data_IF_758785485434
#
_entry.id   IF_758785485434
#
_cell.length_a   1.000
_cell.length_b   1.000
_cell.length_c   1.000
_cell.angle_alpha   90.00
_cell.angle_beta   90.00
_cell.angle_gamma   90.00
#
_symmetry.space_group_name_H-M   'P 1'
#
loop_
_entity.id
_entity.type
_entity.pdbx_description
1 polymer ?
#
# COMPACT_ATOMS: atom_id res chain seq x y z
N UNK A 1 24.14 -7.19 -20.46
CA UNK A 1 23.08 -7.16 -19.55
C UNK A 1 23.41 -6.53 -18.05
N UNK A 2 22.17 -5.58 -17.95
CA UNK A 2 22.50 -5.08 -16.14
C UNK A 2 22.44 -6.54 -15.54
N UNK A 3 22.65 -6.69 -14.26
CA UNK A 3 22.37 -7.85 -13.45
C UNK A 3 20.89 -7.47 -12.80
N UNK A 4 20.27 -8.62 -12.57
CA UNK A 4 19.18 -8.82 -12.04
C UNK A 4 19.20 -9.00 -10.40
N UNK A 5 18.53 -8.61 -9.76
CA UNK A 5 18.37 -9.51 -8.29
C UNK A 5 17.11 -9.89 -8.12
N UNK A 6 17.00 -11.28 -7.32
CA UNK A 6 16.05 -12.05 -7.07
C UNK A 6 15.43 -11.98 -6.09
N UNK A 7 14.24 -12.26 -6.03
CA UNK A 7 13.53 -12.86 -4.72
C UNK A 7 13.45 -14.39 -4.28
N UNK A 8 13.55 -15.00 -3.16
CA UNK A 8 13.12 -16.14 -3.08
C UNK A 8 12.02 -16.33 -2.38
N UNK A 9 10.82 -16.49 -2.57
CA UNK A 9 9.60 -16.14 -1.45
C UNK A 9 8.92 -17.95 -0.74
N UNK A 10 8.84 -18.02 0.12
CA UNK A 10 8.49 -19.41 0.86
C UNK A 10 7.28 -19.29 1.30
N UNK A 11 6.33 -20.03 1.52
CA UNK A 11 4.71 -19.38 2.66
C UNK A 11 4.99 -20.68 3.21
N UNK A 12 4.69 -20.10 4.47
CA UNK A 12 4.84 -21.03 5.32
C UNK A 12 3.31 -22.13 5.49
N UNK A 13 3.48 -22.77 4.93
CA UNK A 13 2.57 -24.28 5.03
C UNK A 13 2.88 -25.30 6.48
N UNK A 14 2.05 -25.39 7.36
CA UNK A 14 2.02 -26.32 8.09
C UNK A 14 2.24 -27.62 7.34
N UNK A 15 1.80 -28.03 6.22
CA UNK A 15 2.36 -29.17 5.20
C UNK A 15 3.61 -29.39 5.01
N UNK A 16 3.69 -30.15 4.81
CA UNK A 16 5.31 -31.17 4.87
C UNK A 16 5.90 -30.81 3.38
N UNK A 17 5.69 -29.92 2.67
CA UNK A 17 6.21 -29.67 1.28
C UNK A 17 6.05 -28.57 1.34
N UNK A 18 6.91 -27.22 1.39
CA UNK A 18 6.96 -25.99 1.47
C UNK A 18 7.89 -25.69 0.24
N UNK A 19 6.67 -24.77 -0.87
CA UNK A 19 7.31 -24.72 -1.97
C UNK A 19 7.79 -23.48 -2.18
N UNK A 20 9.28 -23.52 -2.69
CA UNK A 20 9.91 -21.76 -3.35
C UNK A 20 9.74 -21.31 -4.34
N UNK A 21 9.27 -20.10 -4.17
CA UNK A 21 9.31 -19.32 -5.69
C UNK A 21 10.58 -18.22 -5.70
N UNK A 22 11.08 -18.57 -6.94
CA UNK A 22 12.30 -17.41 -7.39
C UNK A 22 11.22 -16.75 -8.11
N UNK A 23 11.58 -15.46 -7.98
CA UNK A 23 11.14 -13.96 -8.97
C UNK A 23 12.11 -13.02 -8.99
N UNK A 24 12.08 -12.10 -10.09
CA UNK A 24 13.10 -11.50 -10.75
C UNK A 24 13.06 -9.73 -10.56
N UNK A 25 13.93 -9.17 -10.17
CA UNK A 25 13.66 -7.13 -10.52
C UNK A 25 13.93 -7.44 -11.71
N UNK A 26 12.83 -5.87 -12.16
CA UNK A 26 13.45 -5.52 -13.42
C UNK A 26 14.74 -5.27 -13.76
N UNK A 27 15.55 -5.09 -14.55
CA UNK A 27 16.80 -4.37 -14.77
C UNK A 27 16.56 -2.77 -14.79
N UNK A 28 17.65 -2.78 -13.77
CA UNK A 28 18.14 -1.42 -13.21
C UNK A 28 17.53 -0.71 -12.17
N UNK A 29 16.39 -1.54 -11.51
CA UNK A 29 15.59 -1.45 -10.44
C UNK A 29 16.35 -0.51 -9.72
N UNK A 30 16.92 0.46 -8.79
CA UNK A 30 17.89 0.86 -7.69
C UNK A 30 17.25 0.33 -6.77
N UNK A 31 16.40 -0.38 -6.24
CA UNK A 31 16.27 -1.25 -4.57
C UNK A 31 16.38 -2.64 -5.13
N UNK A 32 17.29 -3.19 -6.33
CA UNK A 32 16.99 -4.54 -6.23
C UNK A 32 18.05 -5.09 -5.57
N UNK A 33 18.23 -6.45 -4.32
CA UNK A 33 18.81 -6.59 -3.85
C UNK A 33 18.41 -8.25 -3.99
N UNK A 34 19.26 -8.91 -3.49
CA UNK A 34 19.13 -10.64 -3.47
C UNK A 34 18.20 -11.32 -2.16
N UNK A 35 17.15 -10.89 -2.22
CA UNK A 35 16.27 -11.16 -0.72
C UNK A 35 15.56 -12.71 -0.69
N UNK A 36 15.23 -12.80 0.40
CA UNK A 36 14.58 -14.14 0.74
C UNK A 36 13.38 -13.79 1.78
N UNK A 37 12.15 -14.29 1.60
CA UNK A 37 10.82 -13.44 1.92
C UNK A 37 9.97 -14.77 2.88
N UNK A 38 9.89 -14.90 3.74
CA UNK A 38 9.25 -16.17 4.53
C UNK A 38 7.82 -15.58 4.58
N UNK A 39 7.00 -15.87 4.23
CA UNK A 39 5.56 -15.51 4.20
C UNK A 39 3.88 -16.66 4.97
N UNK A 40 3.91 -15.73 6.17
CA UNK A 40 3.25 -16.28 6.76
C UNK A 40 1.80 -16.23 6.07
N UNK A 41 1.14 -17.62 5.76
CA UNK A 41 -0.38 -17.58 5.51
C UNK A 41 -1.34 -17.34 6.35
N UNK A 42 -1.18 -17.28 7.54
CA UNK A 42 -2.34 -16.88 8.71
C UNK A 42 -2.80 -15.25 8.54
N UNK A 43 -3.62 -14.37 8.10
CA UNK A 43 -3.53 -13.43 7.97
C UNK A 43 -3.70 -13.16 9.49
N UNK A 44 -1.99 -12.04 9.92
CA UNK A 44 -1.84 -11.89 11.18
C UNK A 44 -2.88 -11.33 12.17
N UNK A 45 -3.93 -10.77 11.34
CA UNK A 45 -5.63 -10.49 11.83
C UNK A 45 -6.60 -10.74 10.72
N UNK A 46 -7.61 -11.19 11.04
CA UNK A 46 -8.84 -11.34 10.02
C UNK A 46 -9.22 -10.42 9.47
N UNK A 47 -9.18 -11.10 7.70
CA UNK A 47 -9.80 -10.54 6.97
C UNK A 47 -9.05 -9.23 6.03
N UNK A 48 -8.14 -9.33 5.82
CA UNK A 48 -6.92 -8.26 4.88
C UNK A 48 -6.64 -9.13 3.50
N UNK A 49 -8.17 -9.75 3.18
CA UNK A 49 -8.12 -10.37 1.70
C UNK A 49 -8.85 -8.87 0.25
N UNK A 50 -7.64 -8.62 -0.55
CA UNK A 50 -8.25 -8.00 -1.70
C UNK A 50 -9.04 -8.80 -2.20
N UNK A 51 -10.05 -9.14 -1.99
CA UNK A 51 -11.30 -10.06 -2.46
C UNK A 51 -11.14 -11.65 -2.14
N UNK A 52 -12.40 -11.86 -1.55
CA UNK A 52 -12.38 -13.41 -1.43
C UNK A 52 -12.56 -13.98 -2.66
N UNK A 53 -11.70 -14.92 -2.77
CA UNK A 53 -11.05 -15.34 -3.68
C UNK A 53 -10.58 -16.26 -3.27
N UNK A 54 -11.51 -17.93 -4.01
CA UNK A 54 -11.24 -19.41 -3.62
C UNK A 54 -10.00 -20.07 -3.68
N UNK A 55 -8.98 -19.23 -2.88
CA UNK A 55 -7.68 -19.91 -3.25
C UNK A 55 -7.25 -20.92 -2.34
N UNK A 56 -7.68 -21.74 -3.26
CA UNK A 56 -7.43 -23.62 -2.76
C UNK A 56 -6.32 -23.61 -3.13
N UNK A 57 -5.74 -23.66 -1.95
CA UNK A 57 -4.30 -24.33 -0.98
C UNK A 57 -2.96 -24.18 -2.46
N UNK A 58 -3.20 -23.29 -3.50
CA UNK A 58 -2.02 -22.80 -4.51
C UNK A 58 -2.25 -21.25 -4.88
N UNK A 59 -0.70 -20.66 -4.90
CA UNK A 59 -0.42 -19.58 -5.17
C UNK A 59 -0.34 -19.07 -6.80
N UNK A 60 -0.30 -20.16 -7.55
CA UNK A 60 -0.10 -20.49 -9.04
C UNK A 60 -1.31 -20.24 -9.43
N UNK A 61 -2.58 -21.12 -9.22
CA UNK A 61 -3.52 -21.81 -9.12
C UNK A 61 -4.91 -20.96 -9.30
N UNK A 62 -5.77 -20.84 -9.47
CA UNK A 62 -7.28 -19.47 -9.12
C UNK A 62 -7.29 -18.51 -10.32
N UNK A 63 -8.24 -18.02 -9.88
CA UNK A 63 -8.46 -16.89 -10.38
C UNK A 63 -7.57 -15.91 -11.08
N UNK A 64 -7.52 -15.58 -12.70
CA UNK A 64 -6.82 -14.39 -12.97
C UNK A 64 -7.79 -12.59 -12.70
N UNK A 65 -6.57 -11.59 -12.37
CA UNK A 65 -7.42 -10.51 -12.05
C UNK A 65 -7.44 -10.14 -10.16
N UNK A 66 -7.16 -11.41 -9.44
CA UNK A 66 -6.89 -11.40 -8.09
C UNK A 66 -5.65 -11.25 -7.44
N UNK A 67 -5.21 -10.03 -6.13
CA UNK A 67 -4.50 -10.20 -5.80
C UNK A 67 -4.01 -10.39 -4.18
N UNK A 68 -3.58 -10.86 -3.31
CA UNK A 68 -3.51 -11.31 -2.12
C UNK A 68 -2.40 -10.60 -1.73
N UNK A 69 -2.77 -9.76 -0.43
CA UNK A 69 -1.65 -9.13 0.78
C UNK A 69 -0.98 -10.38 1.49
N UNK A 70 0.44 -10.64 1.89
CA UNK A 70 1.10 -11.78 3.02
C UNK A 70 1.63 -10.47 3.76
N UNK A 71 1.89 -10.92 5.48
CA UNK A 71 2.68 -10.45 6.15
C UNK A 71 4.20 -11.58 5.86
N UNK A 72 4.75 -11.07 6.38
CA UNK A 72 6.23 -11.93 6.07
C UNK A 72 7.43 -11.52 6.53
N UNK A 73 8.25 -11.82 6.99
CA UNK A 73 9.63 -11.68 7.14
C UNK A 73 10.91 -11.76 5.84
N UNK A 74 11.21 -10.70 5.74
CA UNK A 74 12.48 -10.01 4.90
C UNK A 74 13.71 -10.19 5.47
N UNK A 75 14.67 -10.89 4.70
CA UNK A 75 15.81 -11.08 4.99
C UNK A 75 16.69 -11.12 3.95
N UNK A 76 18.32 -11.21 3.90
CA UNK A 76 19.32 -10.90 2.39
C UNK A 76 19.84 -12.06 2.46
N UNK A 77 20.56 -12.75 1.30
CA UNK A 77 21.21 -13.67 1.40
C UNK A 77 22.72 -12.45 1.37
N UNK A 78 23.53 -13.48 2.76
CA UNK A 78 24.77 -13.55 2.86
C UNK A 78 25.90 -12.88 1.86
N UNK A 79 26.59 -11.63 2.17
CA UNK A 79 27.67 -11.68 1.14
C UNK A 79 28.92 -12.33 1.42
N UNK A 80 29.41 -12.81 0.48
CA UNK A 80 30.81 -13.66 1.12
C UNK A 80 31.98 -12.55 1.24
N UNK A 81 32.50 -12.76 2.69
CA UNK A 81 33.83 -11.45 2.98
C UNK A 81 33.18 -10.62 3.35
N UNK A 82 31.81 -9.82 3.58
CA UNK A 82 31.47 -8.76 4.20
C UNK A 82 29.98 -8.82 4.81
N UNK A 83 30.66 -7.78 6.12
CA UNK A 83 28.67 -7.19 6.51
C UNK A 83 27.75 -8.07 7.38
N UNK A 84 27.63 -7.73 8.91
CA UNK A 84 26.52 -8.45 9.60
C UNK A 84 25.73 -8.01 8.96
N UNK A 85 24.84 -9.60 8.38
CA UNK A 85 23.21 -9.57 8.33
C UNK A 85 22.45 -8.81 8.89
N UNK A 86 21.65 -8.09 8.51
CA UNK A 86 20.67 -7.19 9.04
C UNK A 86 19.46 -7.92 9.50
N UNK A 87 19.23 -7.81 10.99
CA UNK A 87 17.47 -8.81 11.50
C UNK A 87 16.95 -8.37 10.64
N UNK A 88 16.07 -9.64 10.59
CA UNK A 88 14.56 -10.14 9.81
C UNK A 88 13.69 -8.90 9.55
N UNK A 89 13.05 -8.45 8.59
CA UNK A 89 12.26 -7.34 8.74
C UNK A 89 11.02 -7.49 8.52
N UNK A 90 10.01 -7.28 9.00
CA UNK A 90 8.73 -7.45 8.78
C UNK A 90 7.84 -6.89 7.32
N UNK A 91 7.70 -7.40 6.55
CA UNK A 91 6.89 -6.80 5.34
C UNK A 91 5.79 -7.23 4.91
N UNK A 92 5.27 -6.45 4.09
CA UNK A 92 3.75 -6.45 3.64
C UNK A 92 3.69 -6.92 2.12
N UNK A 93 3.55 -8.22 1.43
CA UNK A 93 4.11 -8.76 0.17
C UNK A 93 2.62 -8.52 -0.40
N UNK A 94 2.47 -7.90 -1.45
CA UNK A 94 1.67 -7.66 -2.29
C UNK A 94 1.67 -8.75 -3.75
N UNK A 95 1.06 -10.00 -3.84
CA UNK A 95 1.26 -10.91 -4.54
C UNK A 95 0.12 -10.70 -5.33
N UNK A 96 0.35 -10.93 -6.93
CA UNK A 96 -0.69 -10.68 -8.37
C UNK A 96 -0.17 -11.74 -9.36
N UNK A 97 -1.62 -11.91 -9.72
CA UNK A 97 -1.20 -13.01 -10.73
C UNK A 97 -2.03 -12.46 -12.36
N UNK A 98 -1.59 -12.81 -13.05
CA UNK A 98 -2.13 -12.32 -15.01
C UNK A 98 -1.16 -11.28 -15.17
N UNK A 99 -0.96 -11.35 -16.45
CA UNK A 99 -0.11 -10.30 -16.70
C UNK A 99 -0.89 -8.58 -16.64
N UNK A 100 -1.75 -8.50 -16.88
CA UNK A 100 -3.01 -7.70 -16.46
C UNK A 100 -2.81 -6.59 -15.00
N UNK A 101 -2.48 -8.16 -14.10
CA UNK A 101 -2.41 -7.21 -12.85
C UNK A 101 -0.73 -7.00 -12.25
N UNK A 102 -0.02 -7.91 -12.90
CA UNK A 102 1.21 -7.53 -12.88
C UNK A 102 1.69 -6.21 -13.56
N UNK A 103 1.16 -5.81 -14.61
CA UNK A 103 1.54 -4.43 -14.88
C UNK A 103 0.49 -3.42 -14.19
N UNK A 104 -1.01 -3.50 -13.80
CA UNK A 104 -0.48 -2.74 -12.67
C UNK A 104 0.00 -2.58 -11.30
N UNK A 105 0.42 -3.88 -10.76
CA UNK A 105 1.62 -3.73 -9.79
C UNK A 105 2.98 -2.91 -10.28
N UNK A 106 3.38 -3.57 -11.35
CA UNK A 106 4.58 -2.16 -11.72
C UNK A 106 4.27 -1.14 -11.79
N UNK A 107 3.09 -0.31 -12.77
CA UNK A 107 2.83 0.80 -11.84
C UNK A 107 2.87 1.46 -11.16
N UNK A 108 2.29 0.73 -9.59
CA UNK A 108 2.26 1.30 -8.53
C UNK A 108 4.39 1.42 -8.19
N UNK A 109 4.85 0.17 -8.28
CA UNK A 109 6.40 -0.05 -8.43
C UNK A 109 6.87 1.29 -8.68
N UNK A 110 6.56 1.42 -10.27
CA UNK A 110 6.93 3.23 -10.44
C UNK A 110 7.02 4.82 -9.97
N UNK A 111 5.51 4.41 -8.88
CA UNK A 111 5.47 5.53 -8.12
C UNK A 111 5.75 5.66 -7.21
N UNK A 112 6.76 4.41 -6.37
CA UNK A 112 7.64 4.13 -5.35
C UNK A 112 8.86 4.70 -5.57
N UNK A 113 9.41 4.36 -6.51
CA UNK A 113 10.67 4.53 -7.31
C UNK A 113 11.23 5.79 -7.76
N UNK A 114 9.58 6.63 -8.37
CA UNK A 114 9.85 7.56 -8.80
C UNK A 114 9.67 8.93 -7.90
N UNK A 115 8.17 9.25 -7.98
CA UNK A 115 7.78 10.63 -7.47
C UNK A 115 7.47 10.37 -5.86
N UNK A 116 7.36 9.23 -5.04
CA UNK A 116 6.97 8.65 -4.11
C UNK A 116 8.44 9.03 -4.06
N UNK A 117 9.43 8.58 -3.79
CA UNK A 117 10.68 8.15 -3.18
C UNK A 117 11.26 8.80 -1.91
N UNK A 118 10.68 10.23 -2.08
CA UNK A 118 11.18 11.16 -0.66
C UNK A 118 10.14 10.84 0.19
N UNK A 119 9.05 10.12 -0.10
CA UNK A 119 7.99 9.95 0.94
C UNK A 119 7.87 8.86 1.73
N UNK A 120 9.34 8.14 1.07
CA UNK A 120 8.85 6.75 2.06
C UNK A 120 9.44 6.61 3.09
N UNK A 121 8.65 6.03 3.85
CA UNK A 121 9.42 6.06 5.92
C UNK A 121 8.94 7.13 6.77
N UNK A 122 8.04 8.01 6.01
CA UNK A 122 7.26 9.44 6.46
C UNK A 122 5.96 9.44 5.75
N UNK A 123 5.34 9.01 4.90
CA UNK A 123 3.75 8.94 4.61
C UNK A 123 3.85 8.41 3.56
N UNK A 124 4.43 7.05 3.20
CA UNK A 124 4.52 6.55 2.17
C UNK A 124 5.24 4.97 2.83
N UNK A 125 4.75 3.84 2.50
CA UNK A 125 5.20 2.38 2.99
C UNK A 125 7.12 2.56 2.43
N UNK A 126 7.90 2.01 3.35
CA UNK A 126 9.36 1.85 2.58
C UNK A 126 9.06 0.65 1.48
N UNK A 127 9.97 0.71 0.42
CA UNK A 127 9.92 0.02 -0.59
C UNK A 127 11.10 -0.99 -0.62
N UNK A 128 10.77 -2.27 -1.01
CA UNK A 128 12.01 -2.79 -0.85
C UNK A 128 12.47 -3.30 -2.63
N UNK A 129 11.17 -3.49 -3.60
CA UNK A 129 11.24 -3.67 -4.34
C UNK A 129 10.42 -4.56 -5.19
N UNK A 130 10.51 -4.85 -6.46
CA UNK A 130 9.20 -4.97 -7.41
C UNK A 130 9.79 -6.32 -8.15
N UNK A 131 9.41 -8.00 -7.91
CA UNK A 131 9.19 -8.72 -8.92
C UNK A 131 8.30 -9.75 -9.48
N UNK A 132 9.08 -10.13 -10.46
CA UNK A 132 7.85 -11.06 -11.68
C UNK A 132 8.79 -12.28 -11.94
N UNK A 133 8.29 -13.05 -12.80
CA UNK A 133 8.41 -14.11 -12.87
C UNK A 133 7.33 -14.85 -13.69
N UNK A 134 7.43 -15.66 -14.56
CA UNK A 134 6.60 -17.07 -15.11
C UNK A 134 6.62 -18.58 -14.41
N UNK A 135 5.76 -18.61 -13.61
CA UNK A 135 5.72 -19.70 -12.77
C UNK A 135 4.54 -20.82 -13.55
N UNK A 136 4.63 -21.96 -14.10
CA UNK A 136 3.54 -23.07 -14.44
C UNK A 136 2.96 -22.67 -15.43
N UNK A 137 3.84 -21.36 -15.92
CA UNK A 137 2.91 -20.64 -17.79
C UNK A 137 2.11 -19.64 -16.87
N UNK A 138 1.94 -18.92 -15.68
CA UNK A 138 1.33 -18.00 -15.06
C UNK A 138 2.28 -16.73 -14.88
N UNK A 139 1.87 -15.19 -15.17
CA UNK A 139 2.64 -14.39 -14.94
C UNK A 139 1.99 -14.34 -13.80
N UNK A 140 3.55 -13.80 -12.67
CA UNK A 140 3.45 -13.85 -11.37
C UNK A 140 4.27 -12.02 -11.17
N UNK A 141 3.89 -11.53 -10.29
CA UNK A 141 4.94 -10.42 -9.34
C UNK A 141 3.85 -9.63 -8.29
N UNK A 142 5.45 -9.34 -7.48
CA UNK A 142 5.19 -8.70 -6.21
C UNK A 142 5.65 -7.90 -6.30
N UNK A 143 5.19 -7.03 -4.79
CA UNK A 143 5.88 -6.05 -3.91
C UNK A 143 6.13 -6.13 -2.83
N UNK A 144 7.21 -5.77 -2.32
CA UNK A 144 7.56 -5.68 -1.06
C UNK A 144 7.79 -4.41 -0.37
N UNK A 145 6.84 -3.83 1.00
CA UNK A 145 6.85 -2.97 1.40
C UNK A 145 7.50 -3.39 2.82
N UNK A 146 7.23 -1.85 3.54
CA UNK A 146 7.06 -2.05 5.00
C UNK A 146 5.56 -2.68 5.20
N UNK A 147 5.82 -3.07 6.74
CA UNK A 147 5.00 -3.81 7.21
C UNK A 147 4.34 -2.99 8.16
N UNK A 148 2.80 -2.65 7.52
CA UNK A 148 1.76 -1.84 8.61
C UNK A 148 1.06 -2.23 9.42
N UNK A 149 1.14 -2.53 10.92
CA UNK A 149 -0.10 -3.37 11.31
C UNK A 149 -1.07 -2.77 11.18
N UNK A 150 -1.09 -1.83 11.72
CA UNK A 150 -2.08 -0.40 11.98
C UNK A 150 -3.20 -0.48 11.01
N UNK A 151 -4.71 -0.66 10.84
CA UNK A 151 -6.10 -0.11 10.80
C UNK A 151 -6.72 -1.36 10.56
N UNK A 152 -7.23 -2.28 12.04
CA UNK A 152 -8.31 -3.05 11.55
C UNK A 152 -9.20 -1.80 11.57
N UNK A 153 -9.95 -1.16 10.78
CA UNK A 153 -10.81 -0.25 10.44
C UNK A 153 -12.46 -0.89 11.33
N UNK A 154 -12.30 -1.85 11.19
CA UNK A 154 -13.16 -2.57 12.63
C UNK A 154 -13.18 -2.48 13.97
N UNK A 155 -12.01 -2.50 14.13
CA UNK A 155 -11.42 -2.42 15.56
C UNK A 155 -11.01 -1.20 16.29
N UNK A 156 -10.42 -0.46 15.64
CA UNK A 156 -10.55 1.41 15.61
C UNK A 156 -11.76 1.93 15.60
N UNK A 157 -12.85 1.78 15.25
CA UNK A 157 -13.88 2.04 15.01
C UNK A 157 -13.59 3.42 14.42
N UNK A 158 -14.76 4.82 14.60
CA UNK A 158 -14.24 6.34 14.33
C UNK A 158 -12.92 6.97 14.48
N UNK A 159 -11.93 7.18 13.47
CA UNK A 159 -10.62 8.15 13.25
C UNK A 159 -11.20 9.30 14.17
N UNK A 160 -10.30 9.23 15.26
CA UNK A 160 -10.15 10.41 16.06
C UNK A 160 -10.05 12.42 15.34
N UNK A 161 -10.32 13.30 15.83
CA UNK A 161 -9.60 14.34 15.60
C UNK A 161 -8.06 14.51 14.68
N UNK A 162 -7.44 13.80 15.71
CA UNK A 162 -5.94 13.69 15.85
C UNK A 162 -5.42 13.03 14.42
N UNK A 163 -6.08 11.70 14.17
CA UNK A 163 -6.14 11.15 13.07
C UNK A 163 -6.42 11.57 11.86
N UNK A 164 -7.62 12.80 11.74
CA UNK A 164 -7.71 13.26 10.26
C UNK A 164 -7.07 14.33 10.45
N UNK A 165 -6.50 15.36 11.49
CA UNK A 165 -5.38 16.00 10.84
C UNK A 165 -4.29 15.53 10.22
N UNK A 166 -3.34 14.17 11.14
CA UNK A 166 -2.67 13.00 10.28
C UNK A 166 -2.74 12.98 9.20
N UNK A 167 -3.97 12.31 8.49
CA UNK A 167 -4.72 12.12 7.17
C UNK A 167 -4.58 12.96 6.14
N UNK A 168 -5.04 14.10 6.76
CA UNK A 168 -5.01 15.79 5.82
C UNK A 168 -3.40 16.20 6.06
N UNK A 169 -2.81 16.12 6.81
CA UNK A 169 -1.15 16.14 6.46
C UNK A 169 -0.76 15.36 5.24
N UNK A 170 -0.71 14.10 5.45
CA UNK A 170 -0.02 13.10 4.64
C UNK A 170 -0.64 13.20 2.76
N UNK A 171 -1.26 13.72 2.90
CA UNK A 171 -2.18 13.51 1.81
C UNK A 171 -1.64 15.35 1.24
N UNK A 172 -1.54 16.31 2.00
CA UNK A 172 -0.85 17.19 1.22
C UNK A 172 0.13 17.21 0.84
N UNK A 173 1.58 16.31 1.95
CA UNK A 173 2.59 16.38 1.22
C UNK A 173 2.86 15.08 0.16
N UNK A 174 1.57 14.16 -0.06
CA UNK A 174 1.15 13.49 -1.19
C UNK A 174 1.49 14.42 -2.43
N UNK A 175 0.58 15.44 -2.75
CA UNK A 175 0.21 16.94 -3.19
C UNK A 175 1.20 17.20 -4.20
N UNK A 176 1.91 17.49 -2.19
CA UNK A 176 3.28 18.65 -2.91
C UNK A 176 4.00 17.92 -3.15
N UNK A 177 4.55 16.16 -3.42
CA UNK A 177 5.43 16.05 -4.47
C UNK A 177 4.58 15.58 -5.81
N UNK A 178 3.51 16.20 -6.12
CA UNK A 178 2.80 16.13 -7.39
C UNK A 178 2.31 14.62 -7.79
N UNK A 179 2.61 13.95 -6.81
CA UNK A 179 1.06 12.84 -6.56
C UNK A 179 -0.32 13.23 -6.03
N UNK A 180 -1.07 12.20 -6.76
CA UNK A 180 -2.51 12.16 -6.78
C UNK A 180 -2.59 10.73 -6.71
N UNK A 181 -3.05 10.39 -5.49
CA UNK A 181 -3.60 9.06 -5.24
C UNK A 181 -4.68 8.16 -6.06
N UNK A 182 -5.69 8.73 -6.15
CA UNK A 182 -7.04 8.77 -7.01
C UNK A 182 -8.24 7.86 -6.64
N UNK A 183 -7.57 7.27 -5.18
CA UNK A 183 -8.75 6.47 -4.47
C UNK A 183 -8.99 6.60 -2.72
N UNK A 184 -8.41 7.66 -2.31
CA UNK A 184 -8.41 7.93 -1.05
C UNK A 184 -10.15 8.52 -0.48
N UNK A 185 -10.58 9.38 -1.38
CA UNK A 185 -11.73 10.20 -0.78
C UNK A 185 -12.69 9.54 -2.84
N UNK A 186 -13.63 9.18 -2.68
CA UNK A 186 -14.56 8.67 -3.97
C UNK A 186 -16.00 9.78 -4.05
N UNK A 187 -15.95 10.62 -2.78
CA UNK A 187 -17.15 10.92 -2.81
C UNK A 187 -17.04 12.41 -1.83
N UNK A 188 -17.59 13.44 -1.80
CA UNK A 188 -17.87 14.60 -1.06
C UNK A 188 -18.81 14.25 0.19
N UNK A 189 -19.24 13.38 0.36
CA UNK A 189 -20.20 12.93 1.33
C UNK A 189 -19.89 11.44 2.21
N UNK A 190 -18.84 11.03 1.47
CA UNK A 190 -17.91 10.26 2.01
C UNK A 190 -16.81 9.59 3.08
N UNK A 191 -17.52 9.95 4.55
CA UNK A 191 -16.57 9.28 5.41
C UNK A 191 -17.21 8.13 6.01
N UNK A 192 -17.18 7.22 4.88
CA UNK A 192 -17.00 6.04 4.93
C UNK A 192 -15.97 4.74 5.75
N UNK A 193 -16.13 4.18 6.72
CA UNK A 193 -15.25 3.03 7.14
C UNK A 193 -14.16 2.57 5.99
N UNK A 194 -14.91 1.94 4.86
CA UNK A 194 -14.14 1.86 3.75
C UNK A 194 -12.89 2.74 3.10
N UNK A 195 -12.95 4.16 3.27
CA UNK A 195 -12.46 4.72 2.87
C UNK A 195 -10.78 5.28 4.09
N UNK A 196 -11.08 4.63 4.99
CA UNK A 196 -9.16 4.48 6.03
C UNK A 196 -9.02 3.51 5.47
N UNK A 197 -9.33 2.57 4.77
CA UNK A 197 -8.31 1.76 4.24
C UNK A 197 -6.66 1.97 3.52
N UNK A 198 -6.60 2.95 3.11
CA UNK A 198 -5.65 3.69 2.31
C UNK A 198 -5.30 4.19 3.10
N UNK A 199 -5.12 4.47 4.67
CA UNK A 199 -4.29 4.67 5.63
C UNK A 199 -4.20 3.67 6.54
N UNK A 200 -3.07 3.43 7.21
CA UNK A 200 -2.51 2.30 7.35
C UNK A 200 -1.56 2.79 8.41
N UNK A 201 -1.23 2.54 9.63
CA UNK A 201 0.03 3.02 11.27
C UNK A 201 0.97 1.98 11.08
N UNK A 202 2.14 2.69 10.85
CA UNK A 202 3.42 2.46 10.48
C UNK A 202 3.90 1.86 12.10
N UNK A 203 4.85 0.41 12.60
CA UNK A 203 5.50 0.66 13.98
C UNK A 203 5.85 1.66 14.87
N UNK A 204 6.02 2.62 13.79
CA UNK A 204 6.61 4.04 14.98
C UNK A 204 5.47 4.78 14.91
N UNK A 205 3.97 4.31 14.51
CA UNK A 205 3.10 5.65 15.34
C UNK A 205 2.47 6.07 14.23
N UNK A 206 3.25 6.45 13.32
CA UNK A 206 3.28 7.53 11.97
C UNK A 206 2.16 6.43 11.15
N UNK A 207 1.15 7.47 9.95
CA UNK A 207 0.51 7.06 9.00
C UNK A 207 1.15 6.99 7.59
N UNK A 208 1.06 5.89 7.13
CA UNK A 208 1.25 5.09 6.00
C UNK A 208 -0.39 5.34 4.72
N UNK A 209 0.06 5.80 3.44
CA UNK A 209 -0.97 6.24 2.74
C UNK A 209 -0.42 4.69 1.65
N UNK A 210 -1.00 3.69 1.47
CA UNK A 210 -0.67 2.54 1.00
C UNK A 210 -2.25 2.08 -0.71
N UNK A 211 -2.00 1.46 -1.21
CA UNK A 211 -2.35 1.38 -2.70
C UNK A 211 -2.70 2.11 -4.27
N UNK A 212 -1.34 2.29 -4.49
CA UNK A 212 -0.76 3.64 -5.40
C UNK A 212 -1.06 3.09 -6.83
N UNK A 213 -2.17 1.74 -6.95
CA UNK A 213 -2.19 1.05 -8.62
C UNK A 213 -3.03 2.22 -9.41
N UNK A 214 -4.02 3.26 -8.85
CA UNK A 214 -4.31 3.92 -9.27
C UNK A 214 -3.86 5.79 -9.44
N UNK A 215 -2.89 5.89 -8.90
CA UNK A 215 -1.94 6.90 -8.53
C UNK A 215 -1.23 7.09 -9.87
N UNK A 216 -1.16 8.72 -10.08
CA UNK A 216 -0.54 9.60 -11.44
C UNK A 216 0.02 10.60 -10.72
N UNK A 217 1.10 11.11 -11.55
CA UNK A 217 1.69 12.40 -10.93
C UNK A 217 0.30 13.29 -11.53
N UNK A 218 -0.01 14.74 -10.74
CA UNK A 218 -0.62 15.27 -11.03
C UNK A 218 0.29 17.03 -10.95
N UNK A 219 -0.60 17.67 -11.68
CA UNK A 219 0.21 19.37 -10.68
C UNK A 219 -1.10 19.71 -9.95
N UNK A 220 -0.58 20.32 -8.24
CA UNK A 220 -1.60 20.67 -7.70
C UNK A 220 -0.91 22.04 -7.27
N UNK A 221 -1.26 23.26 -6.89
CA UNK A 221 -0.71 23.96 -5.90
C UNK A 221 -0.43 23.39 -4.39
N UNK A 222 -0.40 21.83 -4.21
CA UNK A 222 -0.26 21.57 -2.75
C UNK A 222 -0.62 22.22 -1.30
N UNK A 223 -1.00 23.42 -1.31
CA UNK A 223 -1.54 24.26 -0.37
C UNK A 223 -2.63 24.60 -1.21
N UNK A 224 -4.08 24.28 -0.11
CA UNK A 224 -5.38 25.09 -0.31
C UNK A 224 -4.63 26.06 0.76
N UNK A 225 -4.77 27.44 0.25
CA UNK A 225 -5.05 28.11 1.29
C UNK A 225 -6.20 28.27 1.73
N UNK A 226 -6.51 28.71 3.41
CA UNK A 226 -7.92 28.25 3.76
C UNK A 226 -8.52 29.29 3.41
N UNK A 227 -10.04 28.26 3.03
CA UNK A 227 -10.77 28.84 2.07
C UNK A 227 -12.13 29.57 3.12
N UNK A 228 -12.92 30.33 3.11
CA UNK A 228 -13.73 30.60 3.83
C UNK A 228 -15.42 30.11 3.19
N UNK A 229 -15.49 29.98 1.72
CA UNK A 229 -16.29 29.58 1.16
C UNK A 229 -16.39 28.15 0.27
N UNK A 230 -17.11 27.26 0.86
CA UNK A 230 -17.44 25.89 0.20
C UNK A 230 -18.23 25.54 -0.66
N UNK A 231 -18.77 26.32 -1.12
CA UNK A 231 -19.54 26.83 -2.25
C UNK A 231 -18.91 27.18 -3.65
N UNK A 232 -17.31 27.34 -3.67
CA UNK A 232 -16.81 28.03 -4.59
C UNK A 232 -16.33 27.00 -5.77
N UNK A 233 -16.71 26.94 -7.24
CA UNK A 233 -16.06 26.14 -8.38
C UNK A 233 -14.76 25.21 -8.22
N UNK A 234 -15.58 24.21 -8.07
CA UNK A 234 -14.40 22.71 -8.17
C UNK A 234 -13.28 22.61 -9.21
N UNK A 235 -13.85 23.58 -10.44
CA UNK A 235 -13.12 23.42 -11.96
C UNK A 235 -11.57 23.93 -11.86
N UNK A 236 -10.96 24.05 -10.94
CA UNK A 236 -9.11 24.48 -11.13
C UNK A 236 -9.03 23.92 -9.87
N UNK A 237 -9.58 22.97 -9.06
CA UNK A 237 -8.86 22.31 -7.74
C UNK A 237 -9.03 20.84 -7.85
N UNK A 238 -7.77 20.41 -6.86
CA UNK A 238 -7.45 18.61 -6.97
C UNK A 238 -8.64 18.56 -6.21
N UNK A 239 -10.30 17.79 -6.00
CA UNK A 239 -11.07 17.34 -5.75
C UNK A 239 -10.64 16.48 -4.62
N UNK A 240 -9.43 15.16 -4.58
CA UNK A 240 -9.11 14.37 -3.65
C UNK A 240 -8.55 15.38 -2.42
N UNK A 241 -7.80 16.43 -2.94
CA UNK A 241 -7.23 17.32 -1.70
C UNK A 241 -8.17 17.96 -1.29
N UNK A 242 -9.49 18.60 -1.62
CA UNK A 242 -10.41 19.45 -1.18
C UNK A 242 -11.14 18.65 -0.47
N UNK A 243 -11.32 17.04 -0.62
CA UNK A 243 -12.15 16.29 0.24
C UNK A 243 -11.74 16.19 1.40
N UNK A 244 -10.29 15.62 1.33
CA UNK A 244 -9.63 15.70 2.58
C UNK A 244 -9.83 16.70 3.48
N UNK A 245 -9.84 18.13 3.35
CA UNK A 245 -9.74 19.26 4.00
C UNK A 245 -11.10 19.13 4.44
N UNK A 246 -12.45 18.97 3.53
CA UNK A 246 -13.59 19.19 4.20
C UNK A 246 -13.84 17.96 4.96
N UNK A 247 -13.60 16.72 4.93
CA UNK A 247 -13.50 15.74 6.25
C UNK A 247 -12.93 16.36 7.40
N UNK A 248 -11.68 16.75 7.37
CA UNK A 248 -10.82 17.50 8.66
C UNK A 248 -11.88 18.40 9.48
N UNK A 249 -12.59 19.77 8.74
CA UNK A 249 -12.94 20.74 9.24
C UNK A 249 -14.50 20.20 9.63
N UNK A 250 -15.20 19.48 8.75
CA UNK A 250 -16.45 18.31 9.75
C UNK A 250 -15.84 17.92 10.93
N UNK A 251 -15.09 16.88 10.92
CA UNK A 251 -14.67 17.12 12.30
C UNK A 251 -14.50 17.34 13.54
N UNK A 252 -13.53 19.03 13.41
CA UNK A 252 -13.28 19.78 14.25
C UNK A 252 -14.93 20.34 14.63
N UNK A 253 -15.50 21.08 13.06
CA UNK A 253 -17.00 21.59 13.60
C UNK A 253 -17.87 20.94 14.24
N UNK A 254 -18.19 19.18 14.78
CA UNK A 254 -18.93 18.36 15.26
C UNK A 254 -20.32 18.49 13.98
N UNK A 255 -19.87 18.75 13.04
CA UNK A 255 -21.26 18.54 11.96
C UNK A 255 -22.58 17.38 11.72
N UNK A 256 -23.38 17.80 11.29
CA UNK A 256 -24.26 16.66 11.86
C UNK A 256 -23.81 14.98 10.82
N UNK A 257 -23.34 15.10 10.05
CA UNK A 257 -22.25 13.88 9.51
C UNK A 257 -21.42 13.06 10.65
N UNK A 258 -20.87 14.07 11.53
CA UNK A 258 -20.02 13.48 12.39
C UNK A 258 -21.02 12.54 13.28
N UNK A 259 -22.42 13.05 13.67
CA UNK A 259 -23.29 12.47 14.56
C UNK A 259 -23.91 11.23 13.90
N UNK A 260 -23.89 10.81 12.36
CA UNK A 260 -24.30 9.72 11.84
C UNK A 260 -23.82 8.65 12.57
N UNK A 261 -24.10 7.55 12.73
CA UNK A 261 -23.90 6.15 13.19
C UNK A 261 -22.79 5.88 12.13
N UNK A 262 -21.62 5.56 12.33
CA UNK A 262 -20.37 4.31 11.99
C UNK A 262 -21.02 3.43 11.48
N UNK A 263 -21.37 3.21 10.43
CA UNK A 263 -22.55 1.90 10.17
C UNK A 263 -21.24 0.94 9.69
N UNK A 264 -21.39 -0.28 10.08
CA UNK A 264 -20.27 -0.78 10.18
C UNK A 264 -21.13 -1.83 8.93
N UNK A 265 -21.55 -0.95 7.66
CA UNK A 265 -22.74 -1.78 6.75
C UNK A 265 -23.50 -2.28 7.28
#
# INVERSE_FOLDING_TARGET
MAPRSSIDITFDRASQNAKMYRLWSDPGQPYARNLIANLSELPPYGSWSLGKDDWKDDHVKGKEGCGRLYHGELSWYPVPGGEVVPLPLHVAVKWMRGERMVNQLRHEAEMYMGPLHRLQGQVVPIFYGFFTGKIEGVHIGCIVLEWCPGNEWMTFGKPDQKELADRWEAVQLLHRAGVKHGQLYKRRDSLRLWEGRHFLRARDGKLRIVDFQQARKHECAGSMRPHEDLNIHLDHKCRELCFAEIHLRRAIEGGPDFKTPWLPY
#
